data_IF_629750179308
#
_entry.id   IF_629750179308
#
_cell.length_a   1.000
_cell.length_b   1.000
_cell.length_c   1.000
_cell.angle_alpha   90.00
_cell.angle_beta   90.00
_cell.angle_gamma   90.00
#
_symmetry.space_group_name_H-M   'P 1'
#
loop_
_entity.id
_entity.type
_entity.pdbx_description
1 polymer ?
#
# COMPACT_ATOMS: atom_id res chain seq x y z
N UNK A 1 -3.90 -26.88 4.26
CA UNK A 1 -3.33 -27.48 5.97
C UNK A 1 -3.85 -26.44 6.68
N UNK A 2 -3.62 -26.61 8.14
CA UNK A 2 -3.53 -25.28 9.00
C UNK A 2 -2.28 -24.57 8.21
N UNK A 3 -3.16 -23.25 8.81
CA UNK A 3 -1.92 -21.95 8.14
C UNK A 3 -1.71 -22.00 6.63
N UNK A 4 -2.57 -22.18 5.83
CA UNK A 4 -2.38 -22.09 4.31
C UNK A 4 -2.60 -20.82 3.80
N UNK A 5 -2.04 -19.85 2.93
CA UNK A 5 -2.16 -18.99 2.30
C UNK A 5 -3.25 -18.90 1.21
N UNK A 6 -4.60 -18.75 1.11
CA UNK A 6 -5.63 -19.00 -0.08
C UNK A 6 -5.29 -18.11 -0.97
N UNK A 7 -5.28 -18.59 -2.40
CA UNK A 7 -5.10 -18.48 -3.52
C UNK A 7 -6.08 -18.26 -4.19
N UNK A 8 -6.82 -16.91 -4.73
CA UNK A 8 -7.82 -17.10 -5.44
C UNK A 8 -7.37 -15.86 -6.86
N UNK A 9 -7.92 -16.65 -8.05
CA UNK A 9 -7.52 -16.17 -9.21
C UNK A 9 -9.20 -16.34 -10.22
N UNK A 10 -9.27 -14.57 -9.90
CA UNK A 10 -10.33 -14.38 -11.21
C UNK A 10 -10.31 -13.82 -12.44
N UNK A 11 -10.70 -14.12 -13.75
CA UNK A 11 -10.44 -13.76 -14.53
C UNK A 11 -11.87 -12.44 -14.81
N UNK A 12 -11.26 -11.29 -15.32
CA UNK A 12 -12.41 -10.66 -15.81
C UNK A 12 -13.17 -10.73 -17.14
N UNK A 13 -12.68 -11.67 -17.69
CA UNK A 13 -13.92 -12.54 -18.91
C UNK A 13 -13.42 -14.18 -18.60
N UNK A 14 -14.43 -14.64 -18.62
CA UNK A 14 -14.16 -15.67 -17.96
C UNK A 14 -14.14 -17.14 -19.45
N UNK A 15 -14.37 -16.46 -20.26
CA UNK A 15 -14.24 -16.70 -21.84
C UNK A 15 -13.88 -15.87 -22.93
N UNK A 16 -12.61 -15.80 -23.94
CA UNK A 16 -12.09 -15.44 -24.58
C UNK A 16 -12.87 -15.78 -25.86
N UNK A 17 -12.93 -14.95 -26.82
CA UNK A 17 -12.86 -15.32 -28.44
C UNK A 17 -11.85 -16.37 -29.08
N UNK A 18 -12.16 -17.20 -29.77
CA UNK A 18 -11.43 -18.05 -30.40
C UNK A 18 -10.82 -17.03 -31.58
N UNK A 19 -9.99 -16.17 -31.29
CA UNK A 19 -9.76 -15.04 -32.52
C UNK A 19 -8.59 -15.45 -33.24
N UNK A 20 -7.93 -15.01 -34.29
CA UNK A 20 -6.79 -15.08 -35.08
C UNK A 20 -5.48 -14.02 -34.59
N UNK A 21 -5.94 -13.11 -33.58
CA UNK A 21 -4.91 -11.97 -32.78
C UNK A 21 -5.35 -12.35 -30.97
N UNK A 22 -3.87 -11.97 -30.93
CA UNK A 22 -3.33 -11.68 -29.26
C UNK A 22 -4.19 -10.77 -28.61
N UNK A 23 -4.77 -11.69 -27.26
CA UNK A 23 -6.08 -10.82 -27.06
C UNK A 23 -5.06 -10.40 -25.19
N UNK A 24 -5.90 -9.25 -24.73
CA UNK A 24 -5.82 -8.90 -23.51
C UNK A 24 -6.34 -9.60 -22.47
N UNK A 25 -5.63 -10.14 -21.56
CA UNK A 25 -6.80 -10.83 -20.17
C UNK A 25 -6.46 -9.87 -19.36
N UNK A 26 -7.78 -9.74 -18.42
CA UNK A 26 -7.26 -9.29 -17.13
C UNK A 26 -7.77 -10.39 -16.02
N UNK A 27 -6.15 -10.53 -14.75
CA UNK A 27 -6.48 -11.31 -13.45
C UNK A 27 -6.39 -10.98 -12.39
N UNK A 28 -7.28 -11.50 -11.71
CA UNK A 28 -7.20 -10.77 -10.21
C UNK A 28 -6.89 -11.68 -9.40
N UNK A 29 -5.62 -11.28 -8.79
CA UNK A 29 -5.18 -12.62 -7.73
C UNK A 29 -4.92 -12.00 -6.59
N UNK A 30 -5.66 -12.75 -5.57
CA UNK A 30 -5.94 -12.57 -4.23
C UNK A 30 -5.22 -13.71 -3.19
N UNK A 31 -4.73 -13.19 -2.94
CA UNK A 31 -3.50 -14.27 -1.59
C UNK A 31 -3.83 -13.42 -0.19
N UNK A 32 -4.75 -14.47 0.35
CA UNK A 32 -5.10 -14.26 2.16
C UNK A 32 -4.85 -14.94 2.92
N UNK A 33 -4.30 -14.85 4.15
CA UNK A 33 -4.27 -15.89 5.11
C UNK A 33 -5.25 -16.60 5.42
N UNK A 34 -5.09 -17.96 5.52
CA UNK A 34 -6.16 -18.95 5.86
C UNK A 34 -6.62 -18.72 7.76
N UNK A 35 -7.75 -18.76 8.02
CA UNK A 35 -8.22 -18.72 9.17
C UNK A 35 -8.00 -19.23 10.66
N UNK A 36 -6.98 -20.48 10.22
CA UNK A 36 -6.76 -20.74 11.23
C UNK A 36 -5.18 -20.31 11.93
N UNK A 37 -4.38 -19.22 10.78
CA UNK A 37 -3.58 -18.49 11.64
C UNK A 37 -3.96 -17.41 12.49
N UNK A 38 -5.59 -16.54 11.87
CA UNK A 38 -6.47 -15.36 12.65
C UNK A 38 -5.75 -15.28 14.16
N UNK A 39 -5.70 -16.72 14.97
CA UNK A 39 -5.86 -17.68 16.33
C UNK A 39 -4.86 -16.94 17.44
N UNK A 40 -4.01 -16.77 17.03
CA UNK A 40 -2.93 -17.07 17.75
C UNK A 40 -1.89 -15.28 17.13
N UNK A 41 -1.58 -14.20 18.24
CA UNK A 41 -1.06 -12.78 17.44
C UNK A 41 0.68 -13.23 17.71
N UNK A 42 1.61 -12.79 17.20
CA UNK A 42 2.35 -11.86 17.31
C UNK A 42 2.90 -10.84 17.74
N UNK A 43 3.92 -10.60 19.35
CA UNK A 43 3.60 -9.52 19.97
C UNK A 43 4.42 -8.36 18.20
N UNK A 44 3.59 -6.93 18.54
CA UNK A 44 4.40 -6.05 17.33
C UNK A 44 5.52 -5.22 18.31
N UNK A 45 7.01 -5.37 17.51
CA UNK A 45 7.55 -3.52 18.02
C UNK A 45 7.54 -2.75 17.10
N UNK A 46 6.91 -1.24 17.50
CA UNK A 46 6.27 -0.44 17.11
C UNK A 46 7.31 0.82 17.27
N UNK A 47 7.87 1.93 16.58
CA UNK A 47 8.44 2.72 16.45
C UNK A 47 7.94 4.01 16.09
N UNK A 48 7.43 5.09 16.97
CA UNK A 48 7.21 6.05 16.69
C UNK A 48 7.76 7.35 16.43
N UNK A 49 7.93 7.65 15.19
CA UNK A 49 8.82 8.87 15.12
C UNK A 49 8.04 10.15 14.27
N UNK A 50 8.20 11.04 15.84
CA UNK A 50 7.20 12.27 15.40
C UNK A 50 7.90 13.95 15.53
N UNK A 51 7.74 14.21 14.60
CA UNK A 51 7.66 15.42 14.10
C UNK A 51 7.30 16.39 14.86
N UNK A 52 8.35 17.11 15.77
CA UNK A 52 7.89 18.59 16.59
C UNK A 52 8.41 19.87 16.26
N UNK A 53 8.54 19.68 14.92
CA UNK A 53 9.36 20.91 14.29
C UNK A 53 8.05 22.55 14.97
N UNK A 54 8.87 23.51 14.52
CA UNK A 54 7.55 24.96 14.59
C UNK A 54 6.47 24.35 13.44
N UNK A 55 6.41 23.92 12.44
CA UNK A 55 5.51 23.52 12.07
C UNK A 55 3.96 22.70 12.50
N UNK A 56 4.80 21.79 13.52
CA UNK A 56 3.71 21.08 13.77
C UNK A 56 2.80 22.16 15.40
N UNK A 57 3.63 23.15 15.40
CA UNK A 57 2.26 24.27 16.44
C UNK A 57 0.88 23.82 16.22
N UNK A 58 0.07 24.35 17.37
CA UNK A 58 -0.87 24.16 17.07
C UNK A 58 -1.88 23.02 17.38
N UNK A 59 -3.03 22.74 16.42
CA UNK A 59 -3.72 21.19 16.54
C UNK A 59 -3.15 20.34 16.14
N UNK A 60 -1.85 20.19 15.27
CA UNK A 60 -1.17 19.06 14.68
C UNK A 60 -0.09 18.11 15.83
N UNK A 61 0.35 18.95 16.54
CA UNK A 61 1.09 18.37 17.39
C UNK A 61 0.13 17.95 18.42
N UNK A 62 -0.91 18.60 19.03
CA UNK A 62 -2.20 18.22 19.80
C UNK A 62 -2.68 17.09 19.01
N UNK A 63 -3.05 16.50 18.17
CA UNK A 63 -3.38 15.24 17.54
C UNK A 63 -2.27 14.46 17.11
N UNK A 64 -1.43 14.85 17.33
CA UNK A 64 0.17 13.71 17.30
C UNK A 64 0.26 13.07 18.39
N UNK A 65 0.43 13.51 19.20
CA UNK A 65 0.10 13.87 20.92
C UNK A 65 -1.53 12.34 21.22
N UNK A 66 -2.03 12.73 21.27
CA UNK A 66 -3.38 12.04 20.84
C UNK A 66 -3.42 10.81 20.33
N UNK A 67 -2.68 10.68 18.97
CA UNK A 67 -2.64 9.92 18.03
C UNK A 67 -1.68 9.17 18.36
N UNK A 68 -0.36 9.16 19.26
CA UNK A 68 0.97 8.69 20.14
C UNK A 68 0.16 7.25 21.20
N UNK A 69 -0.71 8.41 21.59
CA UNK A 69 -1.72 7.76 23.08
C UNK A 69 -2.56 6.92 22.90
N UNK A 70 -3.30 7.02 21.67
CA UNK A 70 -4.32 6.28 21.76
C UNK A 70 -3.75 5.03 20.85
N UNK A 71 -2.51 4.81 20.24
CA UNK A 71 -2.08 4.15 19.23
C UNK A 71 -1.19 2.87 20.87
N UNK A 72 -0.77 3.89 21.39
CA UNK A 72 -0.12 2.65 22.73
C UNK A 72 -1.22 2.11 23.64
N UNK A 73 -2.39 2.58 23.65
CA UNK A 73 -3.51 2.31 24.54
C UNK A 73 -3.70 1.28 23.91
N UNK A 74 -3.87 0.96 22.56
CA UNK A 74 -4.10 -0.71 21.33
C UNK A 74 -3.38 -1.51 21.41
N UNK A 75 -2.16 -1.51 21.71
CA UNK A 75 -1.37 -2.41 22.38
C UNK A 75 -1.24 -3.64 23.70
N UNK A 76 -1.02 -4.62 23.29
CA UNK A 76 -1.27 -5.44 24.32
C UNK A 76 -0.01 -4.98 25.49
N UNK A 77 0.37 -5.93 26.84
CA UNK A 77 1.33 -5.68 27.66
C UNK A 77 2.81 -6.94 27.14
N UNK A 78 3.06 -7.31 26.00
CA UNK A 78 3.56 -8.36 25.59
C UNK A 78 4.48 -7.35 23.79
N UNK A 79 3.43 -6.01 23.80
CA UNK A 79 3.91 -5.01 22.24
C UNK A 79 5.35 -4.31 23.19
N UNK A 80 6.08 -4.18 21.90
CA UNK A 80 7.22 -3.27 22.55
C UNK A 80 6.86 -2.03 21.59
N UNK A 81 6.91 -0.94 22.48
CA UNK A 81 6.81 0.30 21.97
C UNK A 81 7.58 1.56 22.35
N UNK A 82 8.40 2.24 20.88
CA UNK A 82 9.14 3.49 21.37
C UNK A 82 8.61 4.77 20.86
N UNK A 83 9.28 6.05 21.32
CA UNK A 83 8.89 7.22 21.04
C UNK A 83 9.83 7.75 21.00
N UNK A 84 10.38 8.25 19.45
CA UNK A 84 11.19 9.12 19.14
C UNK A 84 10.52 10.54 18.61
N UNK A 85 11.13 11.14 18.95
CA UNK A 85 10.72 12.73 18.88
C UNK A 85 11.87 13.62 18.26
N UNK A 86 11.65 14.09 17.41
CA UNK A 86 12.11 15.00 16.44
C UNK A 86 12.13 16.42 16.26
N UNK A 87 12.77 17.41 16.05
CA UNK A 87 13.50 18.65 15.17
C UNK A 87 14.70 18.88 14.75
N UNK A 88 15.22 19.96 15.14
CA UNK A 88 16.72 19.71 14.37
C UNK A 88 17.71 18.92 15.29
N UNK A 89 16.88 18.38 16.30
CA UNK A 89 17.54 17.56 17.00
C UNK A 89 16.77 16.19 17.11
N UNK A 90 17.63 14.97 17.49
CA UNK A 90 16.36 13.79 17.45
C UNK A 90 16.32 13.31 19.72
N UNK A 91 15.23 13.06 20.24
CA UNK A 91 15.24 12.77 21.19
C UNK A 91 14.05 11.18 21.55
N UNK A 92 14.99 10.71 22.44
CA UNK A 92 14.10 9.55 22.72
C UNK A 92 13.34 8.91 24.07
N UNK A 93 11.92 10.01 23.49
CA UNK A 93 10.95 10.31 24.18
C UNK A 93 10.94 9.25 25.48
N UNK A 94 10.63 8.39 24.83
CA UNK A 94 9.74 6.81 25.34
C UNK A 94 11.25 5.54 24.87
N UNK A 95 12.35 5.31 25.22
CA UNK A 95 12.51 4.05 25.04
C UNK A 95 11.98 2.70 24.87
N UNK A 96 12.49 1.62 23.99
CA UNK A 96 11.70 0.67 23.29
C UNK A 96 11.47 -0.66 24.53
N UNK A 97 10.30 -0.28 24.88
CA UNK A 97 10.07 -1.64 25.99
C UNK A 97 8.46 -2.12 26.12
N UNK A 98 8.63 -2.93 27.01
CA UNK A 98 6.92 -3.44 26.97
C UNK A 98 5.64 -2.49 27.71
N UNK A 99 4.68 -2.74 26.68
CA UNK A 99 3.76 -1.39 26.99
C UNK A 99 3.10 -1.99 28.07
N UNK A 100 3.62 -1.89 29.49
CA UNK A 100 3.01 -2.22 31.02
C UNK A 100 2.21 -1.19 31.63
N UNK A 101 2.43 0.43 31.50
CA UNK A 101 1.81 1.63 31.76
C UNK A 101 1.60 2.72 30.81
N UNK A 102 0.43 2.12 30.02
CA UNK A 102 0.34 3.24 29.34
C UNK A 102 -0.32 4.43 30.24
N UNK A 103 -0.40 5.06 30.88
CA UNK A 103 -0.95 6.20 31.33
C UNK A 103 0.31 6.87 31.82
N UNK A 104 1.10 6.09 32.47
CA UNK A 104 2.72 6.66 32.49
C UNK A 104 3.23 6.68 31.18
N UNK A 105 3.67 6.65 30.26
CA UNK A 105 3.74 6.72 28.89
C UNK A 105 3.01 7.99 28.19
N UNK A 106 1.45 7.79 27.99
CA UNK A 106 0.79 9.18 27.60
C UNK A 106 1.13 10.32 28.24
N UNK A 107 1.78 10.02 29.88
CA UNK A 107 1.64 11.37 30.89
C UNK A 107 3.11 11.88 30.25
N UNK A 108 3.94 11.14 29.77
CA UNK A 108 5.42 11.86 29.13
C UNK A 108 4.90 12.74 27.32
N UNK A 109 4.58 11.68 26.80
CA UNK A 109 3.70 12.49 25.71
C UNK A 109 3.06 13.96 25.49
N UNK A 110 2.25 13.42 26.34
CA UNK A 110 1.01 14.89 27.18
C UNK A 110 2.48 15.96 26.86
N UNK A 111 3.36 15.90 26.99
CA UNK A 111 4.76 17.42 27.80
C UNK A 111 5.11 17.40 26.24
N UNK A 112 5.41 16.57 25.20
CA UNK A 112 5.70 17.10 23.90
C UNK A 112 5.30 18.52 23.59
N UNK A 113 6.43 19.66 23.04
CA UNK A 113 6.11 20.92 22.87
C UNK A 113 6.64 21.08 21.39
N UNK A 114 6.13 21.98 20.56
CA UNK A 114 7.04 22.13 19.25
C UNK A 114 8.13 23.46 19.10
N UNK A 115 8.89 22.76 18.35
CA UNK A 115 10.34 23.28 18.53
C UNK A 115 11.47 23.48 17.26
N UNK A 116 11.90 24.60 16.90
CA UNK A 116 12.83 24.17 15.94
C UNK A 116 12.62 24.06 14.18
N UNK A 117 13.38 23.23 13.81
CA UNK A 117 13.49 22.52 12.49
C UNK A 117 13.32 21.75 12.00
N UNK A 118 13.94 20.76 11.03
CA UNK A 118 13.25 19.31 10.56
C UNK A 118 14.59 18.45 10.25
N UNK A 119 14.69 17.53 10.92
CA UNK A 119 15.77 16.41 10.24
C UNK A 119 15.42 14.92 10.49
N UNK A 120 14.78 14.52 9.25
CA UNK A 120 14.30 13.07 9.46
C UNK A 120 15.33 11.95 9.51
N UNK A 121 16.50 11.84 8.77
CA UNK A 121 17.00 10.92 8.92
C UNK A 121 17.99 10.34 10.69
N UNK A 122 18.38 11.21 10.97
CA UNK A 122 18.76 11.00 12.57
C UNK A 122 17.51 10.70 13.06
N UNK A 123 16.68 10.89 13.45
CA UNK A 123 15.40 10.65 13.77
C UNK A 123 14.93 9.05 13.28
N UNK A 124 15.20 8.17 11.79
CA UNK A 124 14.70 7.31 11.49
C UNK A 124 15.89 6.34 11.95
N UNK A 125 16.68 6.98 12.21
CA UNK A 125 17.93 5.68 12.40
C UNK A 125 17.82 5.62 13.93
N UNK A 126 17.92 6.71 15.01
CA UNK A 126 17.12 6.63 16.11
C UNK A 126 16.10 5.63 16.13
N UNK A 127 15.03 5.67 15.61
CA UNK A 127 13.55 5.00 15.70
C UNK A 127 13.96 3.48 15.41
N UNK A 128 14.85 3.16 14.28
CA UNK A 128 15.75 1.63 13.74
C UNK A 128 16.12 1.29 15.02
N UNK A 129 17.08 1.91 15.87
CA UNK A 129 17.92 1.50 16.78
C UNK A 129 16.96 1.07 18.02
N UNK A 130 16.15 1.53 18.37
CA UNK A 130 15.13 1.47 19.31
C UNK A 130 14.27 -0.06 18.64
N UNK A 131 13.86 -0.22 17.52
CA UNK A 131 13.43 -1.34 16.65
C UNK A 131 13.99 -2.35 17.29
N UNK A 132 15.45 -2.16 16.97
CA UNK A 132 16.63 -3.27 17.16
C UNK A 132 16.39 -4.13 18.83
N UNK A 133 16.31 -3.02 19.59
CA UNK A 133 15.91 -3.55 20.90
C UNK A 133 15.27 -4.12 21.38
N UNK A 134 14.16 -4.61 20.83
CA UNK A 134 12.73 -5.31 20.80
C UNK A 134 13.11 -7.02 20.05
N UNK A 135 11.97 -8.10 20.58
CA UNK A 135 12.68 -9.04 20.16
C UNK A 135 12.57 -9.59 18.65
N UNK A 136 13.79 -10.10 18.24
CA UNK A 136 13.69 -10.70 16.76
C UNK A 136 12.30 -11.07 15.90
N UNK A 137 11.59 -11.86 16.41
CA UNK A 137 10.39 -12.28 16.12
C UNK A 137 9.47 -11.43 16.46
N UNK A 138 8.92 -10.50 16.60
CA UNK A 138 7.94 -9.28 17.18
C UNK A 138 7.87 -9.20 15.25
N UNK A 139 6.71 -8.57 15.23
CA UNK A 139 6.98 -8.15 13.76
C UNK A 139 7.20 -6.09 14.28
N UNK A 140 7.67 -6.02 13.46
CA UNK A 140 8.76 -4.42 13.59
C UNK A 140 7.72 -3.19 12.86
N UNK A 141 7.74 -2.59 13.14
CA UNK A 141 7.20 -1.17 12.60
C UNK A 141 7.69 0.25 12.83
N UNK A 142 7.90 0.70 11.55
CA UNK A 142 8.26 2.67 11.89
C UNK A 142 7.31 3.03 11.43
N UNK A 143 6.68 4.21 12.44
CA UNK A 143 5.63 5.33 12.16
C UNK A 143 6.37 6.59 12.21
N UNK A 144 6.82 7.34 10.82
CA UNK A 144 7.18 7.99 10.85
C UNK A 144 5.88 9.23 10.56
N UNK A 145 5.73 10.23 11.23
CA UNK A 145 4.92 11.71 11.39
C UNK A 145 6.13 12.51 10.82
N UNK A 146 5.83 13.55 9.72
CA UNK A 146 6.15 14.71 9.92
C UNK A 146 5.23 16.15 8.71
N UNK A 147 5.50 17.16 8.81
CA UNK A 147 4.81 18.20 8.35
C UNK A 147 5.32 19.15 7.53
N UNK A 148 7.04 18.64 7.86
CA UNK A 148 8.02 19.90 7.09
C UNK A 148 9.34 18.93 6.00
N UNK A 149 9.71 20.07 5.37
CA UNK A 149 11.33 19.53 4.30
C UNK A 149 12.04 19.29 5.27
N UNK A 150 12.90 18.24 5.15
CA UNK A 150 14.22 17.63 5.58
C UNK A 150 15.70 18.36 5.06
N UNK A 151 16.74 18.60 5.41
CA UNK A 151 18.01 18.40 4.46
C UNK A 151 18.14 17.26 4.27
N UNK A 152 18.97 16.91 3.51
CA UNK A 152 19.64 16.30 2.82
C UNK A 152 18.74 14.73 2.44
N UNK A 153 18.29 14.50 1.70
CA UNK A 153 16.83 13.70 1.10
C UNK A 153 18.15 12.29 1.18
N UNK A 154 18.92 12.14 0.31
CA UNK A 154 19.80 10.95 -0.04
C UNK A 154 19.70 10.29 1.37
N UNK A 155 19.97 10.92 2.65
CA UNK A 155 20.60 10.24 3.66
C UNK A 155 19.04 9.52 3.99
N UNK A 156 18.21 10.48 4.35
CA UNK A 156 16.77 9.87 4.30
C UNK A 156 16.44 8.29 3.70
N UNK A 157 16.60 8.61 2.36
CA UNK A 157 16.63 7.58 1.38
C UNK A 157 17.69 6.13 1.58
N UNK A 158 18.75 6.00 2.50
CA UNK A 158 19.50 5.12 2.55
C UNK A 158 18.63 4.76 4.23
N UNK A 159 18.40 5.85 4.94
CA UNK A 159 17.93 5.05 6.10
C UNK A 159 16.63 4.23 5.84
N UNK A 160 15.85 4.45 4.63
CA UNK A 160 15.12 3.67 4.64
C UNK A 160 15.32 2.31 3.72
N UNK A 161 16.29 2.38 2.97
CA UNK A 161 16.94 0.93 2.37
C UNK A 161 17.14 0.31 3.43
N UNK A 162 18.27 1.02 5.31
CA UNK A 162 18.49 0.29 5.92
C UNK A 162 17.58 -0.63 6.34
N UNK A 163 16.16 0.05 6.60
CA UNK A 163 14.92 -0.23 7.24
C UNK A 163 14.40 -1.81 6.79
N UNK A 164 14.37 -1.34 5.07
CA UNK A 164 13.88 -2.28 4.01
C UNK A 164 14.75 -3.58 4.27
N UNK A 165 16.63 -3.82 4.08
CA UNK A 165 17.42 -4.72 5.13
C UNK A 165 17.13 -5.52 6.03
N UNK A 166 16.61 -4.68 7.19
CA UNK A 166 15.92 -5.16 8.31
C UNK A 166 14.72 -5.49 8.77
N UNK A 167 13.89 -5.91 7.47
CA UNK A 167 12.46 -5.85 7.34
C UNK A 167 11.62 -4.95 8.67
N UNK A 168 11.56 -3.86 8.40
CA UNK A 168 10.89 -2.85 9.08
C UNK A 168 10.77 -1.89 8.18
N UNK A 169 9.32 -1.91 7.94
CA UNK A 169 8.08 -1.61 7.09
C UNK A 169 8.12 0.48 7.80
N UNK A 170 8.27 0.70 6.89
CA UNK A 170 8.29 2.74 7.38
C UNK A 170 7.18 2.90 6.75
N UNK A 171 6.15 3.46 7.84
CA UNK A 171 4.77 4.05 7.71
C UNK A 171 5.28 5.92 7.52
N UNK A 172 5.25 6.17 6.91
CA UNK A 172 5.92 7.69 6.33
C UNK A 172 3.99 8.32 6.56
N UNK A 173 4.22 9.48 7.09
CA UNK A 173 2.47 10.29 6.87
C UNK A 173 3.19 11.63 7.10
N UNK A 174 2.71 11.81 5.85
CA UNK A 174 2.82 13.19 5.79
C UNK A 174 1.50 14.60 5.74
N UNK A 175 1.53 15.97 6.61
CA UNK A 175 0.78 15.99 7.40
C UNK A 175 0.20 17.72 6.73
N UNK A 176 -0.43 17.79 6.23
CA UNK A 176 -0.63 19.21 5.53
C UNK A 176 -0.40 19.66 4.06
N UNK A 177 0.71 20.55 3.71
CA UNK A 177 1.02 21.03 2.35
C UNK A 177 2.78 21.23 2.70
N UNK A 178 2.98 21.26 3.48
CA UNK A 178 4.70 21.66 3.34
C UNK A 178 5.57 20.84 3.67
N UNK A 179 6.11 19.76 3.23
CA UNK A 179 6.50 18.51 2.97
C UNK A 179 6.33 17.76 1.62
N UNK A 180 7.94 17.25 1.18
CA UNK A 180 8.25 16.65 -0.17
C UNK A 180 7.22 14.98 -0.34
N UNK A 181 6.67 14.80 -0.94
CA UNK A 181 5.91 13.43 -1.11
C UNK A 181 6.58 12.67 -2.24
N UNK A 182 7.41 12.97 -2.98
CA UNK A 182 8.44 12.07 -3.59
C UNK A 182 9.56 11.65 -2.68
N UNK A 183 9.68 12.71 -1.65
CA UNK A 183 10.78 11.31 -0.60
C UNK A 183 10.12 10.37 0.44
N UNK A 184 8.84 11.04 0.87
CA UNK A 184 8.04 10.21 1.58
C UNK A 184 7.82 8.59 0.97
N UNK A 185 7.66 9.00 -0.58
CA UNK A 185 7.04 7.81 -1.26
C UNK A 185 8.00 7.02 -1.23
N UNK A 186 8.88 7.44 -1.59
CA UNK A 186 10.21 6.73 -1.73
C UNK A 186 10.80 6.14 -1.00
N UNK A 187 11.09 6.43 0.44
CA UNK A 187 11.06 6.11 1.94
C UNK A 187 10.41 4.66 1.79
N UNK A 188 8.91 5.31 1.95
CA UNK A 188 8.04 4.09 2.38
C UNK A 188 8.58 2.70 1.35
N UNK A 189 9.25 2.93 -0.20
CA UNK A 189 8.71 2.14 -1.16
C UNK A 189 10.29 1.52 -0.94
N UNK A 190 11.37 1.88 -0.46
CA UNK A 190 12.36 1.38 0.26
C UNK A 190 12.30 0.49 1.36
N UNK A 191 11.61 0.79 2.28
CA UNK A 191 11.63 0.46 3.38
C UNK A 191 10.87 -0.85 2.96
N UNK A 192 10.06 -1.12 2.10
CA UNK A 192 8.69 -2.04 1.70
C UNK A 192 7.54 -1.90 2.70
N UNK A 193 7.64 -0.46 3.25
CA UNK A 193 6.51 0.18 3.90
C UNK A 193 4.99 1.07 2.95
N UNK A 194 4.42 1.87 3.24
CA UNK A 194 3.54 2.76 3.07
C UNK A 194 3.68 4.79 3.35
N UNK A 195 3.25 5.21 2.62
CA UNK A 195 3.60 6.57 2.33
C UNK A 195 1.72 7.12 2.52
N UNK A 196 1.45 8.26 3.01
CA UNK A 196 0.03 8.49 3.23
C UNK A 196 0.24 10.12 3.65
N UNK A 197 -0.99 10.97 3.14
CA UNK A 197 -1.11 12.21 2.97
C UNK A 197 -2.72 12.51 4.35
N UNK A 198 -2.20 13.16 5.23
CA UNK A 198 -3.12 13.55 5.80
C UNK A 198 -3.48 14.91 5.84
N UNK A 199 -4.91 15.58 5.18
CA UNK A 199 -5.17 16.44 4.76
C UNK A 199 -5.93 17.15 5.83
N UNK A 200 -6.39 16.74 6.97
CA UNK A 200 -6.57 17.23 7.93
C UNK A 200 -6.00 16.43 9.62
N UNK A 201 -5.68 17.02 10.46
CA UNK A 201 -5.11 17.12 12.16
C UNK A 201 -5.89 15.81 12.25
N UNK A 202 -7.18 16.02 12.28
CA UNK A 202 -7.94 14.66 13.09
C UNK A 202 -8.11 13.50 12.65
N UNK A 203 -7.53 13.28 11.18
CA UNK A 203 -7.15 12.00 10.80
C UNK A 203 -5.98 11.30 11.47
N UNK A 204 -4.87 12.17 11.74
CA UNK A 204 -3.35 11.45 12.10
C UNK A 204 -3.95 10.08 13.58
N UNK A 205 -5.07 10.63 14.14
CA UNK A 205 -5.37 9.36 15.31
C UNK A 205 -6.09 8.11 14.31
N UNK A 206 -6.73 8.14 13.68
CA UNK A 206 -7.06 6.96 12.68
C UNK A 206 -6.12 6.24 12.04
N UNK A 207 -5.04 7.29 11.17
CA UNK A 207 -3.93 6.59 10.31
C UNK A 207 -2.95 5.31 11.41
N UNK A 208 -2.61 6.35 12.79
CA UNK A 208 -2.01 5.80 13.87
C UNK A 208 -2.84 4.35 14.61
N UNK A 209 -4.25 3.99 14.79
CA UNK A 209 -4.44 2.97 14.92
C UNK A 209 -4.89 1.84 13.89
N UNK A 210 -5.21 2.17 12.91
CA UNK A 210 -5.10 1.38 11.86
C UNK A 210 -3.83 0.80 11.26
N UNK A 211 -2.83 1.57 11.95
CA UNK A 211 -1.07 1.13 11.44
C UNK A 211 -0.92 0.30 12.34
N UNK A 212 -1.32 0.46 13.74
CA UNK A 212 -0.92 -0.57 14.85
C UNK A 212 -1.69 -2.03 14.64
N UNK A 213 -3.08 -1.64 14.28
CA UNK A 213 -3.99 -3.19 14.32
C UNK A 213 -3.74 -3.65 13.21
N UNK A 214 -3.17 -3.08 12.10
CA UNK A 214 -2.28 -3.80 10.66
C UNK A 214 -1.31 -4.62 11.27
N UNK A 215 -0.54 -3.98 11.95
CA UNK A 215 1.24 -4.83 12.33
C UNK A 215 0.41 -5.94 13.69
N UNK A 216 -0.28 -5.70 14.48
CA UNK A 216 -1.41 -6.71 15.20
C UNK A 216 -2.01 -7.71 14.28
N UNK A 217 -2.46 -7.53 13.08
CA UNK A 217 -3.18 -8.33 12.41
C UNK A 217 -2.57 -9.18 11.25
N UNK A 218 -0.88 -9.05 11.71
CA UNK A 218 0.23 -9.52 10.53
C UNK A 218 0.41 -11.39 11.13
N UNK A 219 0.23 -12.03 9.78
CA UNK A 219 -0.30 -13.92 10.15
C UNK A 219 1.09 -14.19 9.27
N UNK A 220 1.24 -13.39 8.32
CA UNK A 220 2.51 -14.35 7.08
C UNK A 220 3.24 -13.01 7.25
N UNK A 221 4.71 -13.35 6.73
CA UNK A 221 5.86 -12.69 6.66
C UNK A 221 6.59 -13.13 5.26
N UNK A 222 7.13 -12.53 4.82
CA UNK A 222 7.99 -12.81 3.84
C UNK A 222 7.34 -13.57 1.95
N UNK A 223 6.06 -13.03 2.32
CA UNK A 223 5.55 -13.57 1.15
C UNK A 223 5.96 -12.99 -0.42
N UNK A 224 5.84 -13.98 -0.91
CA UNK A 224 6.21 -13.67 -2.77
C UNK A 224 5.61 -14.40 -3.55
N UNK A 225 4.77 -13.72 -4.60
CA UNK A 225 4.39 -14.07 -5.47
C UNK A 225 4.75 -14.63 -6.89
N UNK A 226 4.69 -16.44 -7.24
CA UNK A 226 5.43 -16.43 -8.39
C UNK A 226 4.19 -16.56 -9.49
N UNK A 227 3.90 -16.11 -10.36
CA UNK A 227 3.01 -16.54 -11.56
C UNK A 227 4.48 -17.14 -13.05
N UNK A 228 3.59 -18.51 -13.15
CA UNK A 228 4.48 -19.23 -14.13
C UNK A 228 3.44 -19.28 -15.52
N UNK A 229 3.68 -19.19 -16.17
CA UNK A 229 2.94 -18.60 -17.51
C UNK A 229 3.24 -19.58 -19.06
N UNK A 230 2.34 -19.75 -19.30
CA UNK A 230 2.91 -20.70 -20.38
C UNK A 230 2.99 -20.11 -21.68
N UNK A 231 4.04 -21.30 -22.82
CA UNK A 231 3.96 -20.72 -24.45
C UNK A 231 2.46 -19.96 -24.09
N UNK A 232 2.89 -18.82 -24.94
CA UNK A 232 2.27 -17.86 -26.26
C UNK A 232 1.26 -16.93 -24.85
N UNK A 233 1.72 -16.97 -23.59
CA UNK A 233 1.32 -15.67 -22.69
C UNK A 233 2.19 -14.93 -21.93
N UNK A 234 2.15 -13.51 -22.42
CA UNK A 234 2.93 -12.90 -21.58
C UNK A 234 2.64 -11.83 -20.59
N UNK A 235 3.06 -11.59 -19.79
CA UNK A 235 2.56 -10.45 -18.71
C UNK A 235 3.07 -9.13 -19.10
N UNK A 236 2.53 -8.15 -19.45
CA UNK A 236 1.62 -6.76 -19.53
C UNK A 236 2.96 -5.74 -18.39
N UNK A 237 1.98 -6.00 -17.02
CA UNK A 237 1.89 -5.18 -15.82
C UNK A 237 1.32 -6.19 -14.65
N UNK A 238 1.70 -5.83 -13.35
CA UNK A 238 1.39 -6.24 -12.54
C UNK A 238 0.98 -4.73 -11.67
N UNK A 239 -0.19 -5.25 -11.00
CA UNK A 239 -0.79 -3.92 -10.30
C UNK A 239 -0.92 -4.38 -9.13
N UNK A 240 -0.62 -3.73 -7.94
CA UNK A 240 -1.46 -3.96 -6.47
C UNK A 240 -2.39 -3.32 -6.39
N UNK A 241 -3.84 -3.85 -6.33
CA UNK A 241 -4.95 -3.01 -6.25
C UNK A 241 -5.56 -2.76 -4.88
N UNK A 242 -5.23 -3.97 -4.03
CA UNK A 242 -5.56 -3.78 -2.35
C UNK A 242 -4.42 -3.98 -1.71
N UNK A 243 -3.80 -3.21 -0.45
CA UNK A 243 -4.92 -2.15 -0.02
C UNK A 243 -4.55 -0.58 -0.31
N UNK A 244 -3.53 -0.82 -1.45
CA UNK A 244 -3.20 0.83 -2.16
C UNK A 244 -2.78 0.15 -3.30
N UNK A 245 -3.51 1.12 -4.53
CA UNK A 245 -3.14 0.77 -5.93
C UNK A 245 -2.04 1.23 -5.47
N UNK A 246 -0.75 0.19 -6.62
CA UNK A 246 0.54 0.72 -6.65
C UNK A 246 1.34 0.08 -7.72
N UNK A 247 1.87 0.31 -9.19
CA UNK A 247 2.33 -0.25 -9.94
C UNK A 247 3.47 -1.13 -9.14
N UNK A 248 3.30 -2.54 -8.98
CA UNK A 248 4.54 -3.46 -8.33
C UNK A 248 5.93 -3.73 -9.59
N UNK A 249 5.21 -3.85 -11.15
CA UNK A 249 6.18 -3.75 -11.22
C UNK A 249 6.43 -5.63 -11.42
N UNK A 250 7.26 -6.10 -12.23
CA UNK A 250 7.79 -7.53 -11.98
C UNK A 250 9.15 -7.56 -12.50
N UNK A 251 9.83 -8.81 -11.65
CA UNK A 251 11.43 -8.86 -12.32
C UNK A 251 10.99 -10.01 -13.06
N UNK A 252 10.82 -10.27 -14.17
CA UNK A 252 11.39 -11.61 -15.49
C UNK A 252 12.23 -12.62 -14.24
N UNK A 253 11.85 -13.41 -13.52
CA UNK A 253 12.55 -14.43 -13.36
C UNK A 253 13.16 -15.46 -14.22
N UNK A 254 12.29 -15.69 -15.75
CA UNK A 254 12.57 -15.81 -16.47
C UNK A 254 11.70 -15.11 -17.52
N UNK A 255 11.74 -15.46 -19.27
CA UNK A 255 10.83 -14.71 -20.55
C UNK A 255 9.53 -15.08 -19.71
N UNK A 256 8.92 -15.76 -18.68
CA UNK A 256 7.30 -16.41 -18.62
C UNK A 256 7.32 -16.30 -17.27
N UNK A 257 8.43 -16.03 -16.44
CA UNK A 257 7.89 -16.30 -14.90
C UNK A 257 7.99 -14.61 -14.38
N UNK A 258 6.62 -14.33 -13.81
CA UNK A 258 7.04 -12.88 -12.69
C UNK A 258 6.80 -13.51 -11.52
N UNK A 259 7.84 -12.73 -10.73
CA UNK A 259 8.04 -12.71 -9.38
C UNK A 259 7.89 -11.19 -9.14
N UNK A 260 6.62 -11.32 -7.85
CA UNK A 260 6.07 -9.89 -7.45
C UNK A 260 6.53 -10.13 -5.49
N UNK A 261 7.05 -9.16 -4.77
CA UNK A 261 7.11 -9.37 -3.60
C UNK A 261 5.99 -8.60 -2.89
N UNK A 262 5.14 -10.06 -1.96
CA UNK A 262 3.97 -8.81 -1.37
C UNK A 262 3.79 -8.92 0.22
N UNK A 263 5.26 -9.24 0.48
CA UNK A 263 5.77 -8.68 1.55
C UNK A 263 4.65 -9.01 3.04
N UNK A 264 4.52 -8.24 3.66
CA UNK A 264 3.28 -8.95 4.82
C UNK A 264 1.98 -8.94 4.63
N UNK A 265 1.22 -10.25 4.90
CA UNK A 265 -0.44 -10.09 4.83
C UNK A 265 -0.55 -10.14 6.36
N UNK A 266 -2.17 -9.46 6.23
CA UNK A 266 -2.72 -9.34 7.22
C UNK A 266 -3.94 -10.62 7.54
N UNK A 267 -4.21 -10.95 8.60
CA UNK A 267 -5.86 -11.61 8.49
C UNK A 267 -6.67 -10.73 8.23
N UNK A 268 -7.68 -11.28 7.26
CA UNK A 268 -8.69 -10.63 6.47
C UNK A 268 -8.91 -9.42 5.60
N UNK A 269 -7.80 -9.44 5.42
CA UNK A 269 -7.58 -8.10 4.12
C UNK A 269 -6.57 -9.06 2.88
N UNK A 270 -5.66 -9.47 3.55
CA UNK A 270 -4.29 -10.53 2.51
C UNK A 270 -4.03 -8.99 1.21
N UNK A 271 -3.89 -9.66 0.41
CA UNK A 271 -3.05 -8.73 -0.86
C UNK A 271 -3.91 -9.04 -2.17
N UNK A 272 -4.33 -8.14 -3.13
CA UNK A 272 -4.97 -8.08 -4.24
C UNK A 272 -4.25 -7.81 -4.98
N UNK A 273 -3.79 -8.36 -6.08
CA UNK A 273 -2.99 -7.78 -7.43
C UNK A 273 -4.39 -8.10 -8.81
N UNK A 274 -3.90 -7.08 -10.00
CA UNK A 274 -4.10 -7.25 -10.98
C UNK A 274 -3.28 -7.78 -11.95
N UNK A 275 -3.13 -8.44 -13.25
CA UNK A 275 -2.63 -9.13 -13.47
C UNK A 275 -2.98 -8.50 -15.65
N UNK A 276 -2.24 -8.11 -15.85
CA UNK A 276 -2.32 -7.81 -17.34
C UNK A 276 -1.39 -9.07 -18.19
N UNK A 277 -2.54 -9.72 -19.32
CA UNK A 277 -1.97 -10.84 -19.63
C UNK A 277 -1.87 -10.37 -21.35
N UNK A 278 -0.59 -10.65 -22.22
CA UNK A 278 -1.34 -10.70 -23.42
C UNK A 278 -1.75 -12.30 -24.15
N UNK A 279 -2.32 -12.65 -24.48
CA UNK A 279 -2.79 -14.47 -24.68
C UNK A 279 -2.65 -14.62 -25.92
N UNK A 280 -2.01 -15.16 -26.78
CA UNK A 280 -1.93 -15.54 -28.10
C UNK A 280 -3.35 -16.14 -28.55
N UNK A 281 -3.67 -16.38 -29.87
CA UNK A 281 -5.01 -17.10 -30.37
C UNK A 281 -4.59 -18.69 -29.86
N UNK A 282 -6.01 -19.21 -29.57
CA UNK A 282 -6.39 -20.41 -29.42
C UNK A 282 -7.57 -20.86 -30.33
N UNK A 283 -7.36 -21.99 -30.42
CA UNK A 283 -8.84 -22.55 -30.96
C UNK A 283 -9.69 -22.27 -29.74
N UNK A 284 -10.65 -22.79 -29.52
CA UNK A 284 -11.84 -23.23 -28.47
C UNK A 284 -11.49 -24.25 -27.69
N UNK A 285 -11.97 -24.27 -26.87
CA UNK A 285 -11.30 -25.27 -25.70
C UNK A 285 -10.41 -24.47 -24.44
N UNK A 286 -10.63 -25.52 -23.42
CA UNK A 286 -9.82 -24.77 -21.69
C UNK A 286 -8.76 -25.10 -21.60
N UNK A 287 -7.72 -24.25 -21.18
CA UNK A 287 -6.60 -24.28 -21.42
C UNK A 287 -5.98 -23.66 -20.17
N UNK A 288 -5.29 -24.17 -19.63
CA UNK A 288 -4.46 -23.54 -18.42
C UNK A 288 -3.11 -23.14 -19.11
N UNK A 289 -3.35 -21.67 -18.40
CA UNK A 289 -2.83 -20.43 -19.19
C UNK A 289 -1.31 -20.34 -17.82
N UNK A 290 -1.62 -20.35 -17.03
CA UNK A 290 -0.68 -20.64 -15.94
C UNK A 290 -0.09 -21.13 -14.44
N UNK A 291 0.26 -20.72 -13.86
CA UNK A 291 0.13 -21.59 -12.23
C UNK A 291 0.30 -19.96 -11.79
N UNK A 292 -0.26 -19.40 -10.31
CA UNK A 292 0.32 -19.05 -9.25
C UNK A 292 0.72 -19.81 -8.20
N UNK A 293 2.25 -19.37 -7.51
CA UNK A 293 2.37 -20.36 -5.97
C UNK A 293 2.86 -18.86 -5.50
N UNK A 294 2.46 -19.18 -4.35
CA UNK A 294 2.63 -18.04 -3.44
C UNK A 294 3.60 -18.96 -2.58
N UNK A 295 4.84 -18.23 -1.78
CA UNK A 295 5.88 -18.70 -1.03
C UNK A 295 6.14 -17.84 0.35
N UNK A 296 5.81 -18.43 1.29
CA UNK A 296 5.98 -17.26 2.58
C UNK A 296 6.28 -17.88 3.74
N UNK A 297 6.58 -17.42 4.76
CA UNK A 297 6.92 -17.15 6.05
C UNK A 297 5.84 -17.65 7.12
N UNK A 298 5.62 -18.30 8.73
CA UNK A 298 4.78 -18.36 9.38
C UNK A 298 5.90 -18.07 10.68
N UNK A 299 5.72 -16.72 10.83
CA UNK A 299 6.40 -16.77 12.02
C UNK A 299 6.34 -17.42 13.47
N UNK A 300 5.07 -17.43 13.45
CA UNK A 300 4.45 -17.92 14.52
C UNK A 300 4.63 -19.68 14.58
N UNK A 301 4.49 -20.40 13.49
CA UNK A 301 5.21 -22.07 13.22
C UNK A 301 6.46 -21.95 13.81
N UNK A 302 7.20 -21.00 13.38
CA UNK A 302 8.82 -20.79 13.23
C UNK A 302 8.66 -21.92 11.74
N UNK A 303 8.12 -21.67 10.56
CA UNK A 303 7.75 -22.37 9.09
C UNK A 303 8.56 -21.22 8.33
N UNK A 304 8.86 -21.80 7.72
CA UNK A 304 10.03 -21.00 6.51
C UNK A 304 9.48 -21.52 4.86
N UNK A 305 9.60 -20.40 4.04
CA UNK A 305 9.14 -20.93 2.72
C UNK A 305 7.68 -21.71 2.54
N UNK A 306 6.98 -21.61 2.96
CA UNK A 306 5.33 -22.54 2.92
C UNK A 306 4.92 -22.54 1.51
N UNK A 307 4.51 -23.11 0.87
CA UNK A 307 3.70 -22.78 -0.54
C UNK A 307 2.67 -22.95 -0.96
N UNK A 308 1.97 -22.30 -1.12
CA UNK A 308 0.39 -22.29 -2.24
C UNK A 308 0.41 -22.47 -3.43
N UNK A 309 -0.25 -23.28 -3.85
CA UNK A 309 -0.62 -22.82 -5.61
C UNK A 309 -2.32 -22.93 -6.32
N UNK A 310 -1.93 -22.42 -7.27
CA UNK A 310 -3.43 -22.18 -7.70
C UNK A 310 -3.42 -22.13 -9.28
N UNK A 311 -4.02 -23.11 -10.21
CA UNK A 311 -4.01 -23.19 -11.74
C UNK A 311 -4.28 -22.08 -12.13
N UNK A 312 -4.76 -21.62 -13.38
CA UNK A 312 -5.13 -20.55 -13.93
C UNK A 312 -5.83 -20.85 -15.21
N UNK A 313 -6.93 -21.18 -15.13
CA UNK A 313 -7.54 -21.69 -16.00
C UNK A 313 -8.40 -20.70 -17.30
N UNK A 314 -8.39 -20.31 -18.22
CA UNK A 314 -9.30 -19.76 -19.40
C UNK A 314 -9.59 -20.30 -20.68
N UNK A 315 -10.87 -20.39 -21.21
CA UNK A 315 -11.73 -20.72 -22.03
C UNK A 315 -12.03 -19.88 -23.27
N UNK A 316 -11.66 -20.26 -24.12
CA UNK A 316 -11.62 -20.56 -25.40
C UNK A 316 -12.86 -20.51 -26.07
N UNK A 317 -13.86 -20.07 -27.06
CA UNK A 317 -15.02 -20.02 -27.17
C UNK A 317 -15.26 -19.10 -28.20
N UNK A 318 -16.08 -19.90 -30.04
CA UNK A 318 -16.47 -19.35 -30.51
C UNK A 318 -17.54 -18.77 -30.46
N UNK A 319 -18.40 -18.90 -29.39
CA UNK A 319 -19.86 -18.63 -29.05
C UNK A 319 -19.61 -16.63 -28.58
N UNK A 320 -20.33 -16.20 -29.45
CA UNK A 320 -19.76 -14.27 -29.33
C UNK A 320 -20.97 -14.24 -27.61
N UNK A 321 -21.77 -14.55 -27.49
CA UNK A 321 -22.89 -14.57 -26.26
C UNK A 321 -21.73 -14.79 -25.11
N UNK A 322 -21.49 -15.62 -25.15
CA UNK A 322 -20.03 -16.25 -24.18
C UNK A 322 -19.32 -15.40 -23.83
N UNK A 323 -18.08 -14.70 -25.14
CA UNK A 323 -17.07 -13.97 -25.24
C UNK A 323 -17.65 -12.75 -24.45
N UNK A 324 -19.15 -12.35 -24.72
CA UNK A 324 -19.35 -11.28 -24.27
C UNK A 324 -19.49 -10.81 -22.54
N UNK A 325 -19.21 -12.03 -22.33
CA UNK A 325 -19.49 -11.96 -20.88
C UNK A 325 -18.48 -11.31 -19.42
N UNK A 326 -18.81 -10.56 -18.39
CA UNK A 326 -17.56 -9.87 -17.68
C UNK A 326 -17.85 -10.23 -16.59
N UNK A 327 -16.85 -10.32 -15.67
CA UNK A 327 -17.18 -10.39 -14.12
C UNK A 327 -17.07 -8.90 -14.37
N UNK A 328 -18.08 -8.12 -13.53
CA UNK A 328 -18.30 -7.19 -13.35
C UNK A 328 -17.81 -6.63 -12.10
N UNK A 329 -17.29 -6.97 -10.93
CA UNK A 329 -16.84 -6.71 -10.11
C UNK A 329 -15.28 -6.64 -10.34
N UNK A 330 -14.15 -7.77 -11.13
CA UNK A 330 -12.84 -7.52 -11.90
C UNK A 330 -13.05 -5.82 -12.81
N UNK A 331 -14.38 -6.12 -13.66
CA UNK A 331 -13.70 -4.81 -14.43
C UNK A 331 -14.15 -3.46 -13.90
N UNK A 332 -14.53 -3.83 -13.06
CA UNK A 332 -14.67 -2.30 -12.15
C UNK A 332 -13.52 -1.81 -11.69
N UNK A 333 -12.59 -3.13 -10.78
CA UNK A 333 -11.45 -3.01 -10.47
C UNK A 333 -10.17 -2.47 -11.64
N UNK A 334 -10.64 -3.04 -12.85
CA UNK A 334 -9.51 -2.75 -13.98
C UNK A 334 -9.46 -1.24 -14.40
N UNK A 335 -11.16 -0.77 -13.92
CA UNK A 335 -11.10 0.75 -14.33
C UNK A 335 -10.99 1.69 -13.55
N UNK A 336 -10.46 1.47 -12.19
CA UNK A 336 -10.10 1.71 -11.12
C UNK A 336 -8.39 2.02 -11.68
N UNK A 337 -8.18 1.15 -11.49
CA UNK A 337 -6.78 1.34 -11.76
C UNK A 337 -6.65 1.80 -13.34
N UNK A 338 -6.73 2.02 -14.04
CA UNK A 338 -7.30 2.61 -15.33
C UNK A 338 -7.11 3.95 -15.24
N UNK A 339 -8.14 4.68 -14.02
CA UNK A 339 -8.36 5.87 -14.01
C UNK A 339 -7.07 6.53 -13.16
N UNK A 340 -6.00 5.56 -12.73
CA UNK A 340 -4.94 5.56 -11.70
C UNK A 340 -3.83 6.05 -12.71
N UNK A 341 -4.29 5.03 -13.67
CA UNK A 341 -2.96 5.13 -14.63
C UNK A 341 -2.86 6.39 -15.91
N UNK A 342 -4.15 6.70 -16.01
CA UNK A 342 -4.44 8.36 -16.54
C UNK A 342 -4.16 9.39 -15.73
N UNK A 343 -4.29 9.20 -14.55
CA UNK A 343 -3.38 9.74 -13.90
C UNK A 343 -1.93 10.33 -13.26
N UNK A 344 -1.22 9.35 -13.52
CA UNK A 344 -0.32 9.33 -13.38
C UNK A 344 0.74 10.00 -14.63
N UNK A 345 0.01 9.46 -15.51
CA UNK A 345 0.73 10.42 -17.04
C UNK A 345 -0.10 11.66 -16.92
N UNK A 346 -0.85 12.11 -16.16
CA UNK A 346 -0.92 12.92 -16.49
C UNK A 346 -0.06 13.91 -15.65
N UNK A 347 0.34 13.59 -14.81
CA UNK A 347 1.31 14.45 -13.63
C UNK A 347 2.72 14.02 -14.62
N UNK A 348 3.00 12.84 -15.27
CA UNK A 348 3.92 13.13 -16.06
C UNK A 348 4.35 13.90 -17.08
N UNK A 349 3.53 14.02 -18.10
CA UNK A 349 2.55 15.66 -18.79
C UNK A 349 3.15 17.04 -18.10
N UNK A 350 2.39 16.91 -16.90
CA UNK A 350 2.67 18.20 -16.40
C UNK A 350 4.09 18.64 -16.11
N UNK A 351 5.01 17.41 -15.50
CA UNK A 351 6.21 17.46 -15.18
C UNK A 351 7.10 18.25 -16.43
N UNK A 352 6.52 17.67 -17.85
CA UNK A 352 6.75 17.72 -18.82
C UNK A 352 6.58 18.68 -19.80
N UNK A 353 5.83 19.88 -19.28
CA UNK A 353 5.54 21.15 -19.18
C UNK A 353 4.47 20.90 -20.08
N UNK A 354 3.80 19.68 -20.51
CA UNK A 354 2.28 19.31 -21.28
C UNK A 354 0.92 19.33 -20.84
N UNK A 355 0.53 20.42 -20.21
CA UNK A 355 -0.55 21.12 -19.79
C UNK A 355 -1.99 20.55 -20.36
N UNK A 356 -2.11 20.53 -21.77
CA UNK A 356 -2.95 20.34 -22.57
C UNK A 356 -3.40 19.22 -22.46
N UNK A 357 -2.01 17.88 -22.61
CA UNK A 357 -2.10 16.83 -22.60
C UNK A 357 -2.54 15.78 -21.22
N UNK A 358 -2.03 16.65 -19.83
CA UNK A 358 -2.49 16.77 -18.69
C UNK A 358 -3.98 16.56 -18.67
N UNK A 359 -4.33 17.82 -18.99
CA UNK A 359 -5.91 18.65 -18.55
C UNK A 359 -6.90 17.62 -19.06
N UNK A 360 -6.56 17.28 -20.74
CA UNK A 360 -7.25 15.45 -21.10
C UNK A 360 -6.74 14.47 -20.43
N UNK A 361 -6.21 13.75 -20.48
CA UNK A 361 -5.83 12.53 -19.12
C UNK A 361 -6.66 12.89 -17.81
N UNK A 362 -6.43 13.52 -17.36
CA UNK A 362 -7.11 13.90 -15.77
C UNK A 362 -8.90 14.06 -16.28
N UNK A 363 -9.53 14.88 -17.27
CA UNK A 363 -10.68 14.60 -17.22
C UNK A 363 -11.48 13.16 -17.53
N UNK A 364 -10.61 12.45 -18.38
CA UNK A 364 -10.50 11.00 -18.50
C UNK A 364 -10.79 10.41 -17.24
N UNK A 365 -10.17 10.47 -16.60
CA UNK A 365 -9.88 9.65 -15.33
C UNK A 365 -11.08 9.99 -14.29
N UNK A 366 -11.49 11.69 -14.71
CA UNK A 366 -12.68 12.38 -13.86
C UNK A 366 -13.65 11.05 -14.46
N UNK A 367 -14.23 11.22 -15.47
CA UNK A 367 -15.10 10.95 -15.82
C UNK A 367 -15.13 8.78 -15.23
N UNK A 368 -14.06 8.13 -15.19
CA UNK A 368 -14.01 7.04 -14.59
C UNK A 368 -14.18 7.05 -13.03
N UNK A 369 -14.20 7.90 -12.35
CA UNK A 369 -14.11 8.06 -11.11
C UNK A 369 -15.60 8.39 -10.83
N UNK A 370 -16.43 9.29 -11.50
CA UNK A 370 -17.34 9.52 -11.58
C UNK A 370 -18.29 7.86 -12.02
N UNK A 371 -18.45 6.97 -12.86
CA UNK A 371 -18.59 5.41 -12.80
C UNK A 371 -18.85 4.49 -12.11
N UNK A 372 -17.75 4.92 -11.41
CA UNK A 372 -17.22 4.00 -10.00
C UNK A 372 -17.62 4.59 -8.79
N UNK A 373 -18.96 6.34 -8.96
CA UNK A 373 -19.42 6.34 -7.16
C UNK A 373 -18.44 7.06 -6.73
N UNK A 374 -17.07 7.38 -7.15
CA UNK A 374 -15.98 8.20 -6.38
C UNK A 374 -16.37 9.50 -6.62
N UNK A 375 -17.28 10.32 -6.06
CA UNK A 375 -17.67 11.23 -6.34
C UNK A 375 -16.87 12.45 -5.97
N UNK A 376 -16.58 12.27 -4.53
CA UNK A 376 -15.99 13.53 -3.71
C UNK A 376 -14.30 13.73 -4.58
N UNK A 377 -13.48 12.37 -4.96
CA UNK A 377 -12.12 12.26 -5.73
C UNK A 377 -12.40 13.15 -6.73
N UNK A 378 -13.29 12.58 -7.51
CA UNK A 378 -13.80 13.39 -9.04
C UNK A 378 -14.18 14.76 -8.99
N UNK A 379 -14.86 15.53 -7.70
CA UNK A 379 -14.66 16.78 -7.81
C UNK A 379 -13.62 17.33 -7.33
N UNK A 380 -13.15 17.26 -6.76
CA UNK A 380 -11.66 17.71 -5.84
C UNK A 380 -10.66 17.64 -7.18
N UNK A 381 -11.29 17.03 -8.24
CA UNK A 381 -10.21 16.93 -9.85
C UNK A 381 -10.52 18.20 -10.46
N UNK A 382 -11.53 17.57 -10.29
CA UNK A 382 -12.69 18.80 -11.84
C UNK A 382 -11.79 20.34 -11.38
N UNK A 383 -12.08 20.44 -9.70
CA UNK A 383 -11.37 22.21 -8.89
C UNK A 383 -10.07 21.86 -9.63
N UNK A 384 -9.17 21.28 -9.27
CA UNK A 384 -7.83 21.07 -9.76
C UNK A 384 -7.59 21.89 -11.24
N UNK A 385 -8.71 20.95 -12.24
CA UNK A 385 -8.52 21.01 -13.56
C UNK A 385 -8.88 22.02 -13.70
N UNK A 386 -9.64 22.95 -13.02
CA UNK A 386 -10.14 24.61 -13.57
C UNK A 386 -9.04 25.14 -12.82
N UNK A 387 -8.25 24.83 -12.32
CA UNK A 387 -7.10 25.64 -11.44
C UNK A 387 -5.71 25.71 -12.53
N UNK A 388 -5.56 24.44 -13.17
CA UNK A 388 -4.69 24.24 -14.24
C UNK A 388 -4.54 24.78 -15.13
N UNK A 389 -6.11 24.80 -16.01
CA UNK A 389 -6.21 25.23 -16.57
C UNK A 389 -6.03 26.85 -17.09
N UNK A 390 -6.53 27.62 -15.65
CA UNK A 390 -6.10 29.02 -15.20
C UNK A 390 -5.15 29.51 -14.94
N UNK A 391 -4.18 28.85 -14.33
CA UNK A 391 -2.93 29.06 -13.71
C UNK A 391 -1.70 28.54 -14.24
N UNK A 392 -1.67 27.36 -14.86
CA UNK A 392 -0.93 26.43 -15.60
C UNK A 392 -0.31 25.49 -14.60
N UNK A 393 -0.57 25.26 -13.37
CA UNK A 393 -0.36 24.73 -12.54
C UNK A 393 -1.21 24.25 -11.36
N UNK A 394 -1.17 22.79 -11.07
CA UNK A 394 -2.11 22.62 -10.06
C UNK A 394 -1.74 22.87 -8.53
N UNK A 395 -2.35 22.85 -7.46
CA UNK A 395 -2.37 23.32 -6.29
C UNK A 395 -1.51 22.15 -5.38
N UNK A 396 -0.67 22.52 -4.08
CA UNK A 396 0.10 21.65 -3.71
C UNK A 396 -0.68 20.41 -2.73
N UNK A 397 -1.77 21.28 -2.44
CA UNK A 397 -2.87 19.98 -2.07
C UNK A 397 -3.86 19.36 -2.59
N UNK A 398 -3.78 20.09 -4.21
CA UNK A 398 -4.52 18.95 -5.25
C UNK A 398 -3.84 17.95 -5.61
N UNK A 399 -2.57 18.64 -5.72
CA UNK A 399 -1.74 17.23 -6.20
C UNK A 399 -0.99 16.18 -5.43
N UNK A 400 -1.29 16.32 -4.40
CA UNK A 400 -1.11 15.58 -3.43
C UNK A 400 -2.68 14.49 -3.11
N UNK A 401 -3.32 15.49 -3.14
CA UNK A 401 -5.10 14.77 -3.22
C UNK A 401 -5.08 13.74 -3.82
N UNK A 402 -4.92 14.57 -5.11
CA UNK A 402 -4.79 13.01 -6.77
C UNK A 402 -3.74 12.42 -6.74
N UNK A 403 -2.54 12.48 -5.90
CA UNK A 403 -1.40 11.19 -5.82
C UNK A 403 -1.83 10.25 -4.68
N UNK A 404 -2.29 10.48 -3.76
CA UNK A 404 -2.85 9.73 -3.04
C UNK A 404 -3.99 9.09 -2.66
N UNK A 405 -5.32 9.82 -3.27
CA UNK A 405 -6.86 9.66 -3.09
C UNK A 405 -6.62 8.57 -4.05
N UNK A 406 -7.17 8.90 -5.82
CA UNK A 406 -6.38 7.46 -6.58
C UNK A 406 -6.51 6.30 -5.89
N UNK A 407 -5.02 5.82 -5.31
CA UNK A 407 -4.88 4.71 -4.43
C UNK A 407 -5.61 4.11 -3.90
N UNK A 408 -6.68 4.74 -3.19
CA UNK A 408 -7.44 4.15 -2.04
C UNK A 408 -9.17 3.73 -2.49
N UNK A 409 -9.10 3.86 -3.72
CA UNK A 409 -10.63 3.59 -4.61
C UNK A 409 -10.99 1.98 -4.44
N UNK A 410 -9.96 1.09 -4.51
CA UNK A 410 -10.39 -0.20 -4.34
C UNK A 410 -9.96 -0.73 -3.09
N UNK A 411 -11.58 -1.14 -2.27
CA UNK A 411 -12.05 -0.87 -1.24
C UNK A 411 -12.22 -2.85 -0.93
N UNK A 412 -12.19 -3.01 0.41
CA UNK A 412 -12.63 -4.83 0.85
C UNK A 412 -13.64 -5.19 0.19
N UNK A 413 -14.69 -4.59 -0.12
CA UNK A 413 -15.87 -4.62 -0.42
C UNK A 413 -16.46 -5.01 -1.87
N UNK A 414 -15.37 -4.29 -3.10
CA UNK A 414 -14.69 -4.45 -4.18
C UNK A 414 -14.66 -5.51 -4.70
N UNK A 415 -13.91 -6.26 -3.48
CA UNK A 415 -13.29 -7.79 -3.87
C UNK A 415 -13.68 -8.93 -3.57
N UNK A 416 -14.59 -8.81 -1.80
CA UNK A 416 -15.16 -9.75 -1.29
C UNK A 416 -16.58 -9.95 -1.92
N UNK A 417 -16.58 -9.93 -3.21
CA UNK A 417 -17.58 -10.48 -4.09
C UNK A 417 -18.30 -11.96 -4.14
N UNK A 418 -17.66 -12.94 -2.92
CA UNK A 418 -17.84 -14.31 -2.90
C UNK A 418 -18.23 -14.30 -1.89
N UNK A 419 -18.70 -13.99 -0.15
CA UNK A 419 -19.01 -13.79 0.77
C UNK A 419 -20.46 -13.85 1.33
N UNK A 420 -21.23 -13.29 0.22
CA UNK A 420 -22.73 -12.75 0.62
C UNK A 420 -23.36 -13.78 -0.58
N UNK A 421 -23.46 -15.39 0.80
CA UNK A 421 -24.19 -16.05 0.23
C UNK A 421 -24.15 -17.22 0.91
N UNK A 422 -24.74 -17.74 2.34
CA UNK A 422 -24.64 -19.22 2.63
C UNK A 422 -25.64 -19.39 4.18
#
# INVERSE_FOLDING_TARGET
MAGEVTIRATLARPYMAAANTPQVAYLLLEATPGQVMAQVRVPVNVSFVIDRSGSMKGEKIDRARRATTRAIELLDAQDIASVVIFDHRTEVLIPAGPVTNPAALADRISRVRDSGGTRIAPAVEQGLREIDKGPPQAVRRLILLTDGQTENESECLRRAEDAGRRNVPITALGVGKDWNEDLLIEMANRSGGSADYIDRPEKIVEYFQNTVQRAQATAVQNATLTLRLVQGVLPRAVWQVFPLISNLGYKPVSDRDVSVPLGELETGSGRTLLVELLVDPRPAGQYRIGQVEVSYDVPLLNVQGEKSRSDIMLTFTTDAALAGQVNAPVMNIVEKVSAFKLQTRALQDLAAGDVAGATQKLQSAVTRLLNQGEADLAQTMQQEIQNLQQTGKLSSEGQKTIKFGTRKTVRLSDIDTGKQSS
#
